data_IF_157381887970
#
_entry.id   IF_157381887970
#
_cell.length_a   1.000
_cell.length_b   1.000
_cell.length_c   1.000
_cell.angle_alpha   90.00
_cell.angle_beta   90.00
_cell.angle_gamma   90.00
#
_symmetry.space_group_name_H-M   'P 1'
#
loop_
_entity.id
_entity.type
_entity.pdbx_description
1 polymer ?
#
# COMPACT_ATOMS: atom_id res chain seq x y z
N UNK A 1 -10.81 10.11 -6.85
CA UNK A 1 -10.08 9.18 -6.89
C UNK A 1 -9.72 8.09 -5.25
N UNK A 2 -10.54 7.74 -4.98
CA UNK A 2 -10.78 6.84 -4.12
C UNK A 2 -10.99 5.44 -4.60
N UNK A 3 -12.23 5.51 -5.04
CA UNK A 3 -12.34 3.97 -5.24
C UNK A 3 -10.82 3.22 -6.66
N UNK A 4 -10.11 3.95 -7.56
CA UNK A 4 -9.32 3.69 -8.22
C UNK A 4 -8.05 3.50 -7.49
N UNK A 5 -7.94 3.69 -5.97
CA UNK A 5 -6.81 3.85 -5.72
C UNK A 5 -6.88 2.60 -4.48
N UNK A 6 -8.55 2.60 -4.04
CA UNK A 6 -8.35 1.19 -3.16
C UNK A 6 -8.48 0.22 -4.29
N UNK A 7 -8.94 0.04 -5.08
CA UNK A 7 -8.53 -1.06 -6.24
C UNK A 7 -7.27 -1.61 -5.87
N UNK A 8 -6.35 -0.73 -6.59
CA UNK A 8 -5.10 -0.75 -6.56
C UNK A 8 -4.49 -1.69 -5.48
N UNK A 9 -4.57 -0.90 -4.33
CA UNK A 9 -4.20 -1.31 -3.19
C UNK A 9 -4.61 -2.83 -2.72
N UNK A 10 -5.65 -3.02 -2.51
CA UNK A 10 -6.42 -4.13 -3.00
C UNK A 10 -5.91 -5.15 -3.70
N UNK A 11 -5.59 -5.42 -4.56
CA UNK A 11 -5.10 -6.27 -5.94
C UNK A 11 -4.00 -6.19 -5.51
N UNK A 12 -2.73 -5.31 -4.96
CA UNK A 12 -1.42 -5.51 -4.34
C UNK A 12 -1.43 -6.43 -3.10
N UNK A 13 -2.16 -6.04 -2.41
CA UNK A 13 -2.25 -6.48 -1.20
C UNK A 13 -2.40 -8.24 -0.93
N UNK A 14 -3.40 -8.52 -2.27
CA UNK A 14 -4.13 -9.86 -1.97
C UNK A 14 -2.97 -10.76 -3.25
N UNK A 15 -2.37 -10.11 -3.83
CA UNK A 15 -1.07 -10.70 -4.51
C UNK A 15 -0.13 -11.19 -4.05
N UNK A 16 0.34 -10.39 -2.74
CA UNK A 16 1.34 -10.76 -1.45
C UNK A 16 1.15 -11.64 -0.47
N UNK A 17 -0.07 -12.21 -0.22
CA UNK A 17 -0.59 -13.01 0.92
C UNK A 17 -0.13 -14.44 0.65
N UNK A 18 0.23 -15.24 -0.59
CA UNK A 18 1.02 -16.38 -0.77
C UNK A 18 2.21 -16.09 -0.44
N UNK A 19 2.99 -14.99 -0.51
CA UNK A 19 4.36 -14.85 -0.19
C UNK A 19 4.43 -14.30 1.61
N UNK A 20 3.37 -13.76 2.13
CA UNK A 20 3.26 -13.60 3.67
C UNK A 20 3.18 -14.98 4.25
N UNK A 21 2.75 -15.83 4.22
CA UNK A 21 2.08 -17.28 4.41
C UNK A 21 3.12 -18.49 3.95
N UNK A 22 3.97 -18.39 2.90
CA UNK A 22 5.26 -19.32 2.30
C UNK A 22 5.53 -19.25 3.86
N UNK A 23 6.28 -20.87 3.79
CA UNK A 23 7.10 -21.42 5.35
C UNK A 23 8.21 -21.97 4.59
N UNK A 24 8.04 -22.17 3.04
CA UNK A 24 9.38 -23.36 2.39
C UNK A 24 10.74 -22.10 2.54
N UNK A 25 12.02 -22.50 1.85
CA UNK A 25 12.98 -22.25 2.13
C UNK A 25 13.10 -20.61 1.30
N UNK A 26 13.65 -19.77 1.73
CA UNK A 26 13.50 -18.46 1.64
C UNK A 26 12.29 -17.87 1.79
N UNK A 27 11.64 -18.33 2.91
CA UNK A 27 10.53 -18.09 3.41
C UNK A 27 11.45 -16.68 4.35
N UNK A 28 12.13 -16.58 4.81
CA UNK A 28 12.89 -15.83 6.09
C UNK A 28 12.70 -14.65 5.76
N UNK A 29 13.19 -14.35 4.16
CA UNK A 29 13.51 -13.13 3.49
C UNK A 29 12.11 -12.81 2.92
N UNK A 30 11.57 -13.36 2.25
CA UNK A 30 10.32 -13.65 1.60
C UNK A 30 8.96 -12.75 2.34
N UNK A 31 8.90 -13.42 3.88
CA UNK A 31 7.58 -12.84 4.52
C UNK A 31 8.03 -11.44 5.10
N UNK A 32 9.13 -10.83 5.53
CA UNK A 32 9.23 -9.65 5.98
C UNK A 32 8.96 -8.69 5.01
N UNK A 33 9.86 -8.76 3.25
CA UNK A 33 9.55 -8.53 2.81
C UNK A 33 8.15 -8.07 1.94
N UNK A 34 7.24 -9.46 2.43
CA UNK A 34 5.79 -8.78 1.83
C UNK A 34 4.87 -8.28 2.75
N UNK A 35 4.95 -8.45 4.11
CA UNK A 35 4.52 -7.43 5.14
C UNK A 35 5.14 -6.07 4.81
N UNK A 36 6.18 -5.82 4.72
CA UNK A 36 6.50 -4.41 4.62
C UNK A 36 6.08 -4.17 3.45
N UNK A 37 5.67 -4.87 2.04
CA UNK A 37 5.24 -4.25 1.04
C UNK A 37 3.86 -4.05 1.06
N UNK A 38 3.34 -4.42 1.60
CA UNK A 38 1.63 -4.17 2.39
C UNK A 38 1.48 -3.41 3.21
N UNK A 39 2.43 -3.03 4.38
CA UNK A 39 2.75 -1.72 4.88
C UNK A 39 2.71 -0.55 4.33
N UNK A 40 3.79 -0.58 3.68
CA UNK A 40 3.57 0.09 2.29
C UNK A 40 2.81 0.67 1.38
N UNK A 41 2.25 -0.16 0.55
CA UNK A 41 1.13 -0.03 -0.20
C UNK A 41 0.08 0.50 1.17
N UNK A 42 -0.73 -0.01 2.04
CA UNK A 42 -1.45 0.83 2.87
C UNK A 42 -1.44 1.99 3.16
N UNK A 43 0.28 2.54 3.48
CA UNK A 43 0.60 4.16 3.85
C UNK A 43 0.26 5.14 2.56
N UNK A 44 1.14 4.27 1.68
CA UNK A 44 0.88 5.20 0.13
C UNK A 44 -0.65 5.66 -0.08
N UNK A 45 -1.31 4.90 -0.02
CA UNK A 45 -2.80 4.87 -0.50
C UNK A 45 -3.38 5.98 0.45
N UNK A 46 -3.49 6.10 1.94
CA UNK A 46 -3.81 6.67 2.96
C UNK A 46 -3.20 7.72 2.34
N UNK A 47 -1.52 8.12 2.37
CA UNK A 47 -1.08 9.34 1.90
C UNK A 47 -1.90 10.05 0.47
N UNK A 48 -1.77 9.11 -0.55
CA UNK A 48 -2.60 9.97 -1.63
C UNK A 48 -3.64 10.14 -1.55
N UNK A 49 -4.65 9.79 0.13
CA UNK A 49 -6.03 9.93 0.01
C UNK A 49 -5.92 11.20 0.59
N UNK A 50 -4.77 11.44 1.70
CA UNK A 50 -5.05 12.39 2.80
C UNK A 50 -4.03 13.38 1.94
N UNK A 51 -2.78 13.28 1.93
CA UNK A 51 -2.01 14.38 1.68
C UNK A 51 -1.96 15.20 0.11
N UNK A 52 -2.97 14.40 -0.88
CA UNK A 52 -3.30 15.28 -2.00
C UNK A 52 -4.20 15.90 -2.08
N UNK A 53 -5.35 15.93 -1.47
CA UNK A 53 -6.42 16.96 -1.05
C UNK A 53 -5.85 17.97 0.25
N UNK A 54 -5.05 17.63 1.22
CA UNK A 54 -4.31 18.64 1.60
C UNK A 54 -3.27 19.72 1.12
N UNK A 55 -2.79 18.94 0.22
CA UNK A 55 -1.86 20.02 -0.59
C UNK A 55 -2.64 20.67 -1.42
N UNK A 56 -3.73 20.22 -2.20
CA UNK A 56 -4.95 20.73 -2.74
C UNK A 56 -5.14 22.56 -2.23
N UNK A 57 -5.62 22.12 -1.21
CA UNK A 57 -6.36 23.46 -0.22
C UNK A 57 -5.41 24.02 0.35
N UNK A 58 -4.12 23.45 0.58
CA UNK A 58 -2.90 24.41 0.94
C UNK A 58 -2.61 25.18 -0.16
N UNK A 59 -2.62 24.85 -1.55
CA UNK A 59 -2.07 25.36 -2.59
C UNK A 59 -2.68 26.08 -3.17
N UNK A 60 -4.28 26.00 -3.22
CA UNK A 60 -5.05 26.69 -3.97
C UNK A 60 -5.40 27.88 -3.15
N UNK A 61 -4.62 28.31 -1.78
CA UNK A 61 -5.48 28.87 -0.80
C UNK A 61 -4.53 30.03 -1.36
N UNK A 62 -3.51 30.09 -2.41
CA UNK A 62 -2.75 31.36 -2.53
C UNK A 62 -3.63 31.99 -4.04
#
# INVERSE_FOLDING_TARGET
RLRPVLMTAMVAAFGFIPMAINTGIGAEVQRPLATVVIGGICSAALLTLLVLPVLYIAFEKD
#
